data_IF_825728028606
#
_entry.id   IF_825728028606
#
_cell.length_a   1.000
_cell.length_b   1.000
_cell.length_c   1.000
_cell.angle_alpha   90.00
_cell.angle_beta   90.00
_cell.angle_gamma   90.00
#
_symmetry.space_group_name_H-M   'P 1'
#
loop_
_entity.id
_entity.type
_entity.pdbx_description
1 polymer ?
#
# COMPACT_ATOMS: atom_id res chain seq x y z
N UNK A 1 -12.00 6.98 -1.17
CA UNK A 1 -11.35 5.72 -1.08
C UNK A 1 -11.44 5.45 0.47
N UNK A 2 -12.52 4.24 0.65
CA UNK A 2 -12.96 3.96 1.91
C UNK A 2 -12.00 3.00 3.23
N UNK A 3 -10.82 3.35 2.45
CA UNK A 3 -9.13 2.15 3.11
C UNK A 3 -9.35 1.00 2.13
N UNK A 4 -8.19 0.02 2.52
CA UNK A 4 -8.29 -1.39 1.62
C UNK A 4 -7.90 -2.55 2.46
N UNK A 5 -7.61 -3.57 2.08
CA UNK A 5 -7.18 -5.01 2.38
C UNK A 5 -6.13 -5.51 1.50
N UNK A 6 -4.64 -5.80 1.79
CA UNK A 6 -3.47 -6.13 1.12
C UNK A 6 -4.00 -7.89 0.93
N UNK A 7 -3.25 -7.77 -0.70
CA UNK A 7 -3.34 -9.51 -1.01
C UNK A 7 -1.93 -8.97 -1.22
N UNK A 8 -1.28 -10.27 -0.02
CA UNK A 8 0.46 -10.51 0.06
C UNK A 8 0.40 -11.29 -1.40
N UNK A 9 0.27 -11.88 -1.50
CA UNK A 9 0.28 -13.10 -2.69
C UNK A 9 0.55 -12.18 -3.99
N UNK A 10 0.13 -11.61 -4.22
CA UNK A 10 0.24 -10.67 -5.48
C UNK A 10 0.55 -9.22 -4.97
N UNK A 11 1.56 -9.30 -3.78
CA UNK A 11 1.54 -7.70 -3.69
C UNK A 11 0.79 -6.27 -3.83
N UNK A 12 -0.50 -6.72 -3.76
CA UNK A 12 -1.19 -5.94 -4.29
C UNK A 12 -2.84 -5.39 -3.14
N UNK A 13 -3.37 -4.50 -3.09
CA UNK A 13 -4.60 -4.35 -2.14
C UNK A 13 -5.72 -3.92 -2.80
N UNK A 14 -6.85 -4.68 -2.28
CA UNK A 14 -8.32 -4.75 -2.55
C UNK A 14 -8.93 -3.09 -2.41
N UNK A 15 -9.33 -2.35 -2.71
CA UNK A 15 -10.06 -1.11 -2.28
C UNK A 15 -11.42 -1.06 -1.53
N UNK A 16 -11.50 -0.61 -0.76
CA UNK A 16 -13.29 -0.88 -0.24
C UNK A 16 -13.84 0.08 -0.93
N UNK A 17 -15.17 -0.18 -1.72
CA UNK A 17 -16.02 0.83 -2.36
C UNK A 17 -15.62 0.88 -3.92
N UNK A 18 -14.61 0.14 -4.46
CA UNK A 18 -14.24 0.18 -5.51
C UNK A 18 -15.49 -0.02 -6.47
N UNK A 19 -15.60 0.46 -7.61
CA UNK A 19 -16.89 0.17 -8.73
C UNK A 19 -18.47 0.16 -7.59
N UNK A 20 -18.61 0.98 -5.88
CA UNK A 20 -19.34 0.96 -5.87
C UNK A 20 -19.85 2.38 -5.75
N UNK A 21 -21.66 2.82 -5.50
CA UNK A 21 -22.33 3.91 -5.49
C UNK A 21 -22.26 4.33 -3.79
N UNK A 22 -21.27 4.95 -3.75
CA UNK A 22 -21.57 5.87 -2.22
C UNK A 22 -23.02 6.32 -1.97
N UNK A 23 -23.86 5.48 -0.85
CA UNK A 23 -24.76 5.85 -0.69
C UNK A 23 -25.10 5.94 1.12
N UNK A 24 -23.53 6.50 1.80
CA UNK A 24 -23.76 6.41 2.94
C UNK A 24 -22.73 5.11 4.18
N UNK A 25 -22.54 4.08 2.95
CA UNK A 25 -21.88 2.59 3.58
C UNK A 25 -20.47 2.85 4.18
N UNK A 26 -20.14 4.02 4.03
CA UNK A 26 -18.64 4.71 4.44
C UNK A 26 -18.66 5.48 5.21
N UNK A 27 -19.75 5.93 5.77
CA UNK A 27 -19.62 7.40 6.65
C UNK A 27 -19.42 7.27 8.33
N UNK A 28 -19.17 5.92 8.62
CA UNK A 28 -18.73 5.64 9.82
C UNK A 28 -17.12 5.08 9.87
N UNK A 29 -16.11 5.67 10.99
CA UNK A 29 -14.92 5.66 11.04
C UNK A 29 -14.70 4.30 11.50
N UNK A 30 -13.20 3.56 10.87
CA UNK A 30 -13.31 2.41 10.71
C UNK A 30 -11.92 1.88 10.97
N UNK A 31 -10.91 0.47 11.65
CA UNK A 31 -10.04 0.34 11.30
C UNK A 31 -9.76 -0.39 10.06
N UNK A 32 -8.64 -0.32 9.16
CA UNK A 32 -8.55 -0.84 8.07
C UNK A 32 -7.26 -1.88 8.02
N UNK A 33 -7.36 -2.58 6.88
CA UNK A 33 -6.13 -3.28 6.79
C UNK A 33 -5.10 -2.45 6.41
N UNK A 34 -5.23 -1.50 5.39
CA UNK A 34 -4.36 -0.41 4.40
C UNK A 34 -5.13 0.45 4.41
N UNK A 35 -4.24 2.00 4.54
CA UNK A 35 -4.55 3.09 3.79
C UNK A 35 -3.75 3.61 2.85
N UNK A 36 -4.13 3.93 1.47
CA UNK A 36 -3.49 4.50 0.34
C UNK A 36 -3.02 5.98 0.76
N UNK A 37 -1.58 5.81 0.15
CA UNK A 37 -0.56 6.82 0.07
C UNK A 37 -1.36 8.72 0.00
N UNK A 38 -2.11 8.65 -0.60
CA UNK A 38 -3.14 10.18 -0.99
C UNK A 38 -3.02 11.44 0.21
N UNK A 39 -3.23 11.02 1.49
CA UNK A 39 -3.10 11.35 2.60
C UNK A 39 -2.58 10.58 4.04
N UNK A 40 -2.02 10.72 5.04
CA UNK A 40 -2.14 9.69 5.88
C UNK A 40 -1.25 10.90 7.04
N UNK A 41 -2.34 10.81 8.18
CA UNK A 41 -1.85 11.57 9.51
C UNK A 41 -0.83 10.38 10.21
N UNK A 42 0.19 11.03 10.64
CA UNK A 42 0.98 9.38 11.59
C UNK A 42 1.88 10.34 12.63
N UNK A 43 1.43 9.55 13.66
CA UNK A 43 2.15 10.47 14.79
C UNK A 43 3.30 10.22 14.77
N UNK A 44 4.61 10.49 15.56
CA UNK A 44 5.43 11.14 15.48
C UNK A 44 6.29 9.57 16.00
N UNK A 45 5.88 9.07 16.78
CA UNK A 45 6.05 7.88 17.75
C UNK A 45 6.40 6.52 16.70
N UNK A 46 5.70 6.68 15.78
CA UNK A 46 5.36 5.94 15.14
C UNK A 46 7.15 6.20 14.08
N UNK A 47 7.32 6.71 13.46
CA UNK A 47 8.68 7.39 12.92
C UNK A 47 9.97 6.84 13.95
N UNK A 48 9.79 7.41 15.00
CA UNK A 48 10.80 7.05 16.27
C UNK A 48 10.96 5.41 15.85
N UNK A 49 9.75 4.51 15.82
CA UNK A 49 10.16 3.15 16.42
C UNK A 49 9.68 2.53 14.92
N UNK A 50 9.59 2.53 13.67
CA UNK A 50 9.59 1.81 12.28
C UNK A 50 10.76 2.51 11.36
N UNK A 51 10.93 3.78 11.23
CA UNK A 51 12.01 4.83 10.75
C UNK A 51 10.80 5.25 9.13
N UNK A 52 11.37 6.37 8.86
CA UNK A 52 11.28 6.84 7.69
C UNK A 52 10.29 5.54 6.89
N UNK A 53 9.65 6.52 5.56
CA UNK A 53 9.44 5.34 3.73
C UNK A 53 11.15 5.12 3.79
N UNK A 54 11.09 4.16 3.32
CA UNK A 54 12.43 3.16 2.75
C UNK A 54 12.52 4.13 1.14
N UNK A 55 13.83 3.99 0.90
CA UNK A 55 14.48 4.85 0.03
C UNK A 55 14.61 3.73 -1.00
N UNK A 56 14.55 2.30 -1.22
CA UNK A 56 14.58 0.93 -2.15
C UNK A 56 13.87 1.27 -2.77
N UNK A 57 12.95 2.31 -2.77
CA UNK A 57 11.37 2.31 -3.64
C UNK A 57 11.47 3.83 -4.86
N UNK A 58 10.99 3.55 -5.91
CA UNK A 58 11.20 4.78 -6.67
C UNK A 58 9.91 5.12 -7.51
N UNK A 59 8.89 5.98 -7.06
CA UNK A 59 7.64 6.22 -8.13
C UNK A 59 6.20 5.47 -7.38
N UNK A 60 6.82 4.49 -6.06
CA UNK A 60 5.14 3.73 -5.75
C UNK A 60 6.12 2.61 -4.61
N UNK A 61 4.99 2.50 -3.86
CA UNK A 61 4.52 1.08 -3.08
C UNK A 61 5.37 1.52 -1.87
N UNK A 62 6.62 2.49 -1.46
CA UNK A 62 6.78 3.53 -0.11
C UNK A 62 6.21 3.26 1.10
N UNK A 63 4.72 3.92 0.76
CA UNK A 63 3.75 4.06 2.13
C UNK A 63 3.32 2.86 1.85
N UNK A 64 3.01 1.65 0.78
CA UNK A 64 2.63 0.88 0.95
C UNK A 64 3.10 -0.28 2.18
N UNK A 65 4.65 -0.50 2.26
CA UNK A 65 5.88 -0.53 2.96
C UNK A 65 5.64 0.08 4.23
N UNK A 66 5.95 1.45 4.21
CA UNK A 66 5.60 2.25 5.56
C UNK A 66 4.24 2.04 6.53
N UNK A 67 3.25 1.25 5.77
CA UNK A 67 2.12 1.20 6.37
C UNK A 67 2.03 -0.71 6.83
N UNK A 68 2.74 -1.30 6.27
CA UNK A 68 3.25 -2.92 6.65
C UNK A 68 3.97 -2.92 7.76
N UNK A 69 4.91 -1.91 7.79
CA UNK A 69 5.48 -2.29 8.96
C UNK A 69 5.18 -1.68 10.10
N UNK A 70 4.21 -0.39 10.20
CA UNK A 70 3.85 -0.02 11.20
C UNK A 70 2.34 -0.83 11.88
N UNK A 71 2.16 -1.65 10.83
CA UNK A 71 1.47 -2.95 11.50
C UNK A 71 2.09 -3.83 12.39
N UNK A 72 3.30 -4.30 11.70
CA UNK A 72 4.30 -5.22 12.40
C UNK A 72 4.35 -4.76 13.72
N UNK A 73 4.16 -3.35 14.18
CA UNK A 73 4.67 -3.01 15.48
C UNK A 73 2.79 -2.85 15.94
N UNK A 74 2.55 -3.45 15.90
CA UNK A 74 0.68 -2.99 16.81
C UNK A 74 -0.13 -2.63 16.10
N UNK A 75 0.99 -0.77 15.29
CA UNK A 75 0.25 0.12 15.24
C UNK A 75 -1.21 -0.27 13.90
N UNK A 76 -2.49 0.37 14.42
CA UNK A 76 -3.50 0.63 13.69
C UNK A 76 -3.76 1.46 12.97
N UNK A 77 -4.49 1.14 11.84
CA UNK A 77 -4.65 2.01 10.82
C UNK A 77 -6.30 2.50 10.82
N UNK A 78 -6.70 3.89 10.78
CA UNK A 78 -8.28 4.09 11.12
C UNK A 78 -8.45 5.11 9.65
N UNK A 79 -9.48 4.54 9.15
CA UNK A 79 -10.20 5.33 8.21
C UNK A 79 -11.22 6.47 8.85
N UNK A 80 -10.87 7.69 8.18
CA UNK A 80 -11.74 8.96 8.85
C UNK A 80 -12.52 9.76 7.70
N UNK A 81 -13.93 9.52 7.80
CA UNK A 81 -14.94 9.81 6.57
C UNK A 81 -15.18 11.00 6.90
N UNK A 82 -14.86 11.60 8.01
CA UNK A 82 -14.76 13.50 7.68
C UNK A 82 -13.94 14.09 7.37
N UNK A 83 -12.79 13.21 7.00
CA UNK A 83 -11.82 14.40 6.66
C UNK A 83 -11.42 13.40 5.15
N UNK A 84 -11.97 14.88 4.46
CA UNK A 84 -12.00 14.42 2.59
C UNK A 84 -10.69 15.34 1.99
N UNK A 85 -10.36 14.76 1.05
CA UNK A 85 -8.96 15.26 0.35
C UNK A 85 -9.21 15.10 -1.08
N UNK A 86 -9.12 15.74 -2.34
CA UNK A 86 -9.48 15.82 -3.28
C UNK A 86 -7.77 16.14 -3.96
N UNK A 87 -7.81 14.39 -4.55
CA UNK A 87 -6.27 14.23 -5.04
C UNK A 87 -6.29 14.08 -6.74
N UNK A 88 -5.72 14.73 -7.31
CA UNK A 88 -5.82 14.40 -8.81
C UNK A 88 -4.43 13.03 -9.41
N UNK A 89 -5.06 12.18 -9.66
CA UNK A 89 -4.34 11.03 -10.03
C UNK A 89 -3.31 11.14 -11.16
N UNK A 90 -2.10 10.71 -11.12
CA UNK A 90 -1.63 10.29 -12.68
C UNK A 90 -0.64 11.46 -13.15
N UNK A 91 -0.44 12.66 -12.34
CA UNK A 91 0.44 13.36 -12.86
C UNK A 91 1.76 13.34 -12.43
N UNK A 92 2.12 12.30 -11.51
CA UNK A 92 3.61 12.18 -11.09
C UNK A 92 4.37 10.49 -11.53
N UNK A 93 3.58 10.26 -12.00
CA UNK A 93 3.87 8.28 -12.72
C UNK A 93 3.25 7.87 -14.12
N UNK A 94 4.04 8.06 -15.32
CA UNK A 94 3.80 7.86 -16.17
C UNK A 94 3.31 6.30 -16.73
N UNK A 95 2.21 5.95 -16.42
CA UNK A 95 1.98 4.12 -17.25
C UNK A 95 2.73 3.79 -18.42
N UNK A 96 2.72 3.11 -18.30
CA UNK A 96 3.54 2.48 -20.35
C UNK A 96 4.71 3.20 -20.42
N UNK A 97 5.63 4.03 -20.04
CA UNK A 97 6.92 4.53 -20.10
C UNK A 97 7.62 2.95 -19.75
N UNK A 98 8.95 2.65 -20.05
CA UNK A 98 9.67 1.77 -20.10
C UNK A 98 10.50 1.85 -18.77
N UNK A 99 10.72 2.91 -18.16
CA UNK A 99 11.05 3.22 -16.86
C UNK A 99 10.13 3.00 -15.54
N UNK A 100 8.88 3.50 -15.81
CA UNK A 100 7.42 3.29 -14.95
C UNK A 100 7.66 1.90 -15.01
N UNK A 101 7.10 0.95 -16.20
CA UNK A 101 7.05 -0.19 -15.95
C UNK A 101 8.24 -1.10 -15.09
N UNK A 102 9.91 -0.73 -15.28
CA UNK A 102 10.76 -1.37 -14.69
C UNK A 102 10.24 -1.38 -13.13
N UNK A 103 10.56 0.34 -13.07
CA UNK A 103 9.93 0.69 -11.49
C UNK A 103 9.13 0.07 -10.75
N UNK A 104 8.02 -0.03 -11.64
CA UNK A 104 6.78 -1.26 -11.14
C UNK A 104 7.10 -2.32 -10.70
N UNK A 105 7.62 -3.79 -11.87
CA UNK A 105 8.31 -4.71 -11.38
C UNK A 105 8.83 -4.93 -10.56
N UNK A 106 10.13 -3.66 -10.32
CA UNK A 106 11.50 -3.52 -9.61
C UNK A 106 10.74 -3.59 -7.92
N UNK A 107 9.95 -2.28 -7.58
CA UNK A 107 9.49 -2.08 -6.34
C UNK A 107 8.17 -3.44 -5.83
N UNK A 108 7.22 -3.90 -6.86
CA UNK A 108 6.74 -5.44 -6.33
C UNK A 108 7.93 -6.42 -5.90
N UNK A 109 9.05 -6.60 -6.65
CA UNK A 109 9.66 -7.85 -6.19
C UNK A 109 10.61 -7.41 -4.76
N UNK A 110 11.04 -6.30 -4.73
CA UNK A 110 11.42 -5.73 -3.87
C UNK A 110 10.45 -5.93 -2.09
N UNK A 111 9.60 -5.55 -2.74
CA UNK A 111 8.07 -5.41 -1.54
C UNK A 111 8.02 -7.37 -1.04
N UNK A 112 8.04 -8.07 -2.05
CA UNK A 112 7.64 -9.48 -2.60
C UNK A 112 8.78 -10.57 -1.65
N UNK A 113 10.02 -9.45 -1.61
CA UNK A 113 11.06 -10.70 -1.24
C UNK A 113 11.20 -9.82 0.45
N UNK A 114 10.16 -8.62 0.58
CA UNK A 114 10.64 -8.46 1.81
C UNK A 114 9.47 -9.08 3.39
N UNK A 115 8.03 -9.33 2.43
CA UNK A 115 6.95 -9.50 3.34
C UNK A 115 6.45 -11.01 2.74
N UNK A 116 6.90 -11.79 1.99
CA UNK A 116 6.05 -12.85 1.91
C UNK A 116 7.45 -13.73 2.83
N UNK A 117 6.59 -15.09 3.09
CA UNK A 117 7.04 -16.22 4.04
C UNK A 117 8.11 -16.79 2.85
N UNK A 118 9.35 -17.10 3.76
CA UNK A 118 10.07 -17.94 2.33
C UNK A 118 9.73 -18.92 1.66
N UNK A 119 8.76 -19.84 1.89
CA UNK A 119 7.67 -20.76 1.03
C UNK A 119 7.50 -19.99 -0.05
N UNK A 120 6.19 -19.19 0.45
CA UNK A 120 5.90 -18.51 -0.44
C UNK A 120 6.02 -18.02 -1.79
N UNK A 121 7.53 -17.38 -0.80
CA UNK A 121 8.81 -16.43 -2.10
C UNK A 121 9.34 -17.33 -2.86
N UNK A 122 9.48 -18.70 -2.56
CA UNK A 122 10.36 -19.78 -3.54
C UNK A 122 8.91 -20.29 -4.51
N UNK A 123 7.83 -20.30 -3.80
CA UNK A 123 6.94 -21.06 -4.61
C UNK A 123 6.69 -19.67 -5.81
N UNK A 124 6.39 -18.27 -5.12
CA UNK A 124 6.08 -17.70 -6.40
C UNK A 124 7.24 -17.15 -7.63
N UNK A 125 8.65 -17.35 -7.03
CA UNK A 125 9.77 -17.84 -8.04
C UNK A 125 9.65 -18.68 -8.93
N UNK A 126 9.44 -19.61 -8.70
CA UNK A 126 9.29 -21.01 -9.50
C UNK A 126 8.41 -21.01 -10.03
N UNK A 127 6.99 -20.51 -9.92
CA UNK A 127 5.65 -20.15 -11.10
C UNK A 127 6.01 -19.05 -12.17
N UNK A 128 7.32 -18.10 -11.68
CA UNK A 128 7.53 -16.50 -12.90
C UNK A 128 8.65 -17.25 -13.42
N UNK A 129 9.58 -18.33 -13.16
CA UNK A 129 10.83 -19.04 -13.98
C UNK A 129 9.84 -20.13 -15.45
N UNK A 130 8.95 -20.42 -15.42
CA UNK A 130 8.39 -21.57 -16.22
C UNK A 130 6.99 -20.58 -17.01
#
# INVERSE_FOLDING_TARGET
MAGARMDWLRATYKRYGDNQIDRGQFDTPREVGFASAYFMLVKKEVFADIGPLSEDYFGGVEECEFVVRAKGEGYKIYYVPDSVIWHKIGQSFTRGTPRGTYNCYRNKLIFMQKFLSPFNWKLWRFGFYI
#
